data_IF_628700690762
#
_entry.id   IF_628700690762
#
_cell.length_a   1.000
_cell.length_b   1.000
_cell.length_c   1.000
_cell.angle_alpha   90.00
_cell.angle_beta   90.00
_cell.angle_gamma   90.00
#
_symmetry.space_group_name_H-M   'P 1'
#
loop_
_entity.id
_entity.type
_entity.pdbx_description
1 polymer ?
#
# COMPACT_ATOMS: atom_id res chain seq x y z
N UNK A 1 -10.42 25.22 -7.86
CA UNK A 1 -10.52 24.17 -6.52
C UNK A 1 -8.99 24.39 -6.08
N UNK A 2 -8.64 24.03 -4.86
CA UNK A 2 -7.49 24.31 -4.07
C UNK A 2 -6.54 23.13 -4.58
N UNK A 3 -5.12 22.81 -4.11
CA UNK A 3 -4.94 21.61 -3.61
C UNK A 3 -5.66 20.27 -3.18
N UNK A 4 -5.53 21.28 -1.39
CA UNK A 4 -6.48 20.01 -0.76
C UNK A 4 -7.98 19.58 -1.25
N UNK A 5 -8.64 20.49 -2.15
CA UNK A 5 -9.60 20.04 -2.41
C UNK A 5 -9.76 18.50 -3.33
N UNK A 6 -8.44 18.77 -4.49
CA UNK A 6 -8.00 17.67 -5.44
C UNK A 6 -7.31 17.00 -4.62
N UNK A 7 -6.41 16.83 -3.78
CA UNK A 7 -6.28 15.36 -2.60
C UNK A 7 -7.31 14.81 -1.93
N UNK A 8 -8.38 15.34 -1.56
CA UNK A 8 -9.52 14.71 -0.76
C UNK A 8 -10.53 14.21 -1.97
N UNK A 9 -10.49 14.98 -3.18
CA UNK A 9 -11.22 14.27 -4.28
C UNK A 9 -10.46 12.53 -4.54
N UNK A 10 -9.18 13.05 -4.82
CA UNK A 10 -8.63 11.40 -5.17
C UNK A 10 -8.28 10.53 -3.92
N UNK A 11 -8.61 11.16 -3.03
CA UNK A 11 -9.01 10.30 -1.85
C UNK A 11 -9.67 9.36 -1.80
N UNK A 12 -10.85 10.51 -2.18
CA UNK A 12 -12.34 9.20 -2.32
C UNK A 12 -12.60 8.47 -3.25
N UNK A 13 -11.82 8.71 -4.66
CA UNK A 13 -11.71 7.58 -5.57
C UNK A 13 -10.98 6.78 -4.99
N UNK A 14 -9.71 6.96 -4.83
CA UNK A 14 -9.26 5.63 -4.19
C UNK A 14 -9.66 4.67 -3.22
N UNK A 15 -11.25 5.30 -2.75
CA UNK A 15 -11.12 3.95 -1.73
C UNK A 15 -11.63 2.86 -2.95
N UNK A 16 -11.99 2.66 -3.99
CA UNK A 16 -12.93 1.78 -4.61
C UNK A 16 -12.45 1.88 -6.16
N UNK A 17 -11.22 1.70 -6.76
CA UNK A 17 -10.52 2.00 -7.77
C UNK A 17 -9.34 0.53 -7.96
N UNK A 18 -10.10 -0.39 -8.38
CA UNK A 18 -9.44 -1.81 -8.79
C UNK A 18 -8.85 -1.16 -10.60
N UNK A 19 -7.84 -1.71 -10.74
CA UNK A 19 -6.92 -1.32 -12.08
C UNK A 19 -6.61 0.58 -12.34
N UNK A 20 -6.59 1.09 -11.53
CA UNK A 20 -6.51 2.71 -11.60
C UNK A 20 -4.64 2.79 -11.93
N UNK A 21 -4.93 3.82 -12.34
CA UNK A 21 -3.56 4.65 -12.63
C UNK A 21 -3.37 5.77 -10.97
N UNK A 22 -2.57 5.26 -10.46
CA UNK A 22 -2.53 6.07 -9.26
C UNK A 22 -0.94 6.60 -9.43
N UNK A 23 -0.26 6.74 -9.99
CA UNK A 23 1.21 6.75 -9.60
C UNK A 23 1.63 7.94 -9.65
N UNK A 24 2.79 8.15 -8.64
CA UNK A 24 3.30 9.01 -7.95
C UNK A 24 2.11 9.63 -7.58
N UNK A 25 1.36 9.68 -6.64
CA UNK A 25 0.05 10.43 -6.48
C UNK A 25 0.58 10.57 -4.82
N UNK A 26 0.20 11.77 -4.55
CA UNK A 26 -0.01 11.71 -2.78
C UNK A 26 -1.34 11.32 -1.78
N UNK A 27 -0.79 10.17 -1.22
CA UNK A 27 -2.32 9.26 -0.25
C UNK A 27 -1.55 9.40 1.03
N UNK A 28 -1.02 10.44 1.12
CA UNK A 28 -0.19 10.59 2.83
C UNK A 28 -0.92 10.59 3.72
N UNK A 29 -1.32 9.81 4.73
CA UNK A 29 -2.29 9.91 5.76
C UNK A 29 -3.78 9.24 5.74
N UNK A 30 -3.66 8.88 4.29
CA UNK A 30 -5.61 8.70 3.73
C UNK A 30 -5.81 7.74 4.32
N UNK A 31 -6.95 7.53 4.79
CA UNK A 31 -8.15 6.56 5.03
C UNK A 31 -8.68 6.05 4.38
N UNK A 32 -7.70 4.91 3.97
CA UNK A 32 -8.18 3.39 2.80
C UNK A 32 -8.08 2.16 3.41
N UNK A 33 -8.71 1.95 4.50
CA UNK A 33 -9.30 1.55 5.12
C UNK A 33 -10.69 0.19 4.56
N UNK A 34 -10.31 -1.11 4.57
CA UNK A 34 -10.84 -1.93 3.09
C UNK A 34 -11.09 -1.28 1.62
N UNK A 35 -9.98 -0.57 1.46
CA UNK A 35 -9.96 0.06 -0.26
C UNK A 35 -10.19 -0.94 -1.20
N UNK A 36 -10.65 -1.30 -2.43
CA UNK A 36 -10.32 -2.02 -3.43
C UNK A 36 -9.52 -1.27 -4.60
N UNK A 37 -8.30 -1.56 -4.29
CA UNK A 37 -7.16 -0.96 -5.18
C UNK A 37 -6.42 -2.18 -6.22
N UNK A 38 -7.19 -3.35 -6.09
CA UNK A 38 -6.08 -4.59 -6.90
C UNK A 38 -5.65 -4.34 -8.29
N UNK A 39 -4.99 -4.99 -8.79
CA UNK A 39 -4.23 -4.45 -9.81
C UNK A 39 -3.87 -2.79 -9.92
N UNK A 40 -4.39 -1.68 -9.02
CA UNK A 40 -3.78 -0.47 -9.30
C UNK A 40 -2.24 -0.29 -9.69
N UNK A 41 -2.31 0.72 -10.26
CA UNK A 41 -0.42 1.18 -10.32
C UNK A 41 -0.39 2.31 -9.18
N UNK A 42 0.29 2.16 -8.27
CA UNK A 42 0.81 2.84 -7.00
C UNK A 42 2.16 3.16 -7.15
N UNK A 43 2.74 2.73 -8.60
CA UNK A 43 4.53 2.83 -8.74
C UNK A 43 4.89 4.39 -8.36
N UNK A 44 6.10 4.30 -6.99
CA UNK A 44 6.03 5.88 -6.54
C UNK A 44 5.37 6.44 -6.05
N UNK A 45 4.25 6.16 -5.63
CA UNK A 45 3.17 7.06 -4.78
C UNK A 45 3.42 7.20 -3.27
N UNK A 46 3.25 7.98 -3.23
CA UNK A 46 3.44 8.26 -1.50
C UNK A 46 2.15 8.45 -0.41
N UNK A 47 2.55 6.85 0.16
CA UNK A 47 1.48 6.54 1.19
C UNK A 47 1.93 7.01 2.66
N UNK A 48 2.57 7.59 3.06
CA UNK A 48 3.18 7.44 4.32
C UNK A 48 2.23 7.90 5.50
N UNK A 49 2.10 7.22 6.55
CA UNK A 49 1.09 6.77 7.54
C UNK A 49 0.03 6.80 7.26
N UNK A 50 -0.55 6.05 5.56
CA UNK A 50 -1.83 5.95 5.38
C UNK A 50 -2.13 4.63 6.12
N UNK A 51 -3.70 4.51 6.16
CA UNK A 51 -4.25 3.74 6.60
C UNK A 51 -4.96 2.68 5.76
N UNK A 52 -4.61 1.87 5.34
CA UNK A 52 -4.85 0.65 4.32
C UNK A 52 -5.38 -0.73 5.01
N UNK A 53 -5.68 -0.64 6.23
CA UNK A 53 -6.02 -1.83 6.56
C UNK A 53 -6.75 -2.22 6.15
N UNK A 54 -6.64 -3.74 5.84
CA UNK A 54 -7.82 -4.90 5.04
C UNK A 54 -7.72 -4.08 3.83
N UNK A 55 -7.36 -3.81 3.16
CA UNK A 55 -7.45 -3.30 1.98
C UNK A 55 -6.67 -4.48 0.75
N UNK A 56 -7.46 -4.16 0.16
CA UNK A 56 -7.35 -5.39 -1.42
C UNK A 56 -6.43 -4.48 -2.01
N UNK A 57 -5.12 -5.05 -2.19
CA UNK A 57 -3.93 -4.87 -2.91
C UNK A 57 -3.53 -6.05 -3.83
N UNK A 58 -4.45 -6.69 -4.32
CA UNK A 58 -3.76 -7.88 -5.19
C UNK A 58 -3.45 -7.25 -5.97
N UNK A 59 -2.52 -8.08 -6.61
CA UNK A 59 -1.53 -7.70 -7.90
C UNK A 59 -1.25 -6.24 -8.17
N UNK A 60 -1.50 -5.40 -6.94
CA UNK A 60 -1.01 -3.87 -7.15
C UNK A 60 0.36 -3.84 -7.21
N UNK A 61 0.92 -2.52 -8.14
CA UNK A 61 1.88 -1.93 -8.67
C UNK A 61 2.34 -1.11 -7.49
N UNK A 62 3.04 -1.43 -6.13
CA UNK A 62 3.72 -0.29 -5.11
C UNK A 62 5.38 -0.73 -5.42
N UNK A 63 6.05 -0.34 -6.60
CA UNK A 63 7.20 -0.62 -6.79
C UNK A 63 7.71 0.51 -6.32
N UNK A 64 8.82 1.04 -5.81
CA UNK A 64 9.60 2.18 -5.14
C UNK A 64 7.96 3.57 -4.34
N UNK A 65 6.80 2.90 -4.01
CA UNK A 65 6.15 3.34 -3.24
C UNK A 65 6.84 3.77 -1.75
N UNK A 66 6.46 5.28 -1.48
CA UNK A 66 7.00 5.12 0.08
C UNK A 66 5.10 4.68 1.20
N UNK A 67 5.82 3.73 1.71
CA UNK A 67 4.67 3.11 2.78
C UNK A 67 5.48 3.04 4.14
N UNK A 68 6.06 4.28 4.17
CA UNK A 68 6.86 4.13 5.84
C UNK A 68 5.35 4.56 6.92
N UNK A 69 5.37 3.57 7.92
CA UNK A 69 4.46 4.16 9.01
C UNK A 69 2.92 3.75 8.57
N UNK A 70 2.63 3.01 7.27
CA UNK A 70 1.63 2.67 6.68
C UNK A 70 0.99 1.61 7.75
N UNK A 71 0.00 1.32 7.89
CA UNK A 71 -1.31 0.52 8.30
C UNK A 71 -1.65 -0.39 7.61
N UNK A 72 -1.01 -1.26 7.00
CA UNK A 72 -1.30 -2.66 6.34
C UNK A 72 -2.09 -3.83 6.78
N UNK A 73 -2.67 -3.95 8.24
CA UNK A 73 -2.75 -4.96 8.77
C UNK A 73 -3.86 -5.23 8.71
N UNK A 74 -4.20 -6.75 8.19
CA UNK A 74 -4.93 -7.37 7.53
C UNK A 74 -5.09 -7.28 6.11
N UNK A 75 -4.34 -6.68 5.00
CA UNK A 75 -4.12 -6.09 4.11
C UNK A 75 -4.25 -7.28 2.88
N UNK A 76 -4.74 -7.76 1.67
CA UNK A 76 -4.13 -8.67 0.96
C UNK A 76 -3.53 -7.90 -0.18
N UNK A 77 -1.88 -8.71 -0.09
CA UNK A 77 -0.97 -7.95 -0.80
C UNK A 77 -0.56 -9.19 -2.12
N UNK A 78 -1.37 -10.19 -2.24
CA UNK A 78 -1.00 -11.40 -2.72
C UNK A 78 -0.56 -10.93 -4.44
N UNK A 79 0.18 -11.37 -4.85
CA UNK A 79 0.61 -10.83 -5.94
C UNK A 79 1.36 -9.77 -6.42
N UNK A 80 1.44 -8.52 -5.44
CA UNK A 80 1.62 -7.74 -4.99
C UNK A 80 3.43 -7.15 -5.45
N UNK A 81 3.65 -5.72 -6.43
CA UNK A 81 5.23 -5.90 -6.68
C UNK A 81 5.11 -4.67 -5.65
N UNK A 82 6.48 -4.99 -4.30
CA UNK A 82 7.03 -4.03 -3.23
C UNK A 82 8.31 -3.66 -3.74
N UNK A 83 8.26 -3.95 -4.99
CA UNK A 83 10.21 -3.79 -5.39
C UNK A 83 10.49 -2.40 -4.97
N UNK A 84 11.38 -2.34 -4.27
CA UNK A 84 11.73 -1.13 -3.87
C UNK A 84 11.73 -0.45 -2.68
N UNK A 85 10.37 -0.53 -2.36
CA UNK A 85 9.36 0.11 -1.83
C UNK A 85 10.03 0.05 -0.07
N UNK A 86 8.96 1.32 0.39
CA UNK A 86 9.79 1.99 1.91
C UNK A 86 8.76 1.41 2.68
N UNK A 87 8.96 0.46 3.35
CA UNK A 87 7.97 0.05 4.14
C UNK A 87 8.62 0.15 6.35
N UNK A 88 9.62 1.14 6.03
CA UNK A 88 9.93 1.17 7.62
C UNK A 88 8.82 1.81 8.61
N UNK A 89 9.01 0.82 9.63
CA UNK A 89 7.78 1.11 10.74
C UNK A 89 6.34 0.80 10.48
N UNK A 90 6.40 0.17 9.48
CA UNK A 90 4.67 -0.29 8.84
C UNK A 90 4.48 -1.08 9.56
N UNK A 91 3.19 -1.64 9.67
CA UNK A 91 2.18 -2.81 10.46
C UNK A 91 1.87 -3.88 9.33
N UNK A 92 2.16 -4.83 8.78
CA UNK A 92 1.72 -6.05 7.92
C UNK A 92 1.32 -6.68 8.69
N UNK A 93 1.32 -6.88 10.31
CA UNK A 93 0.28 -7.97 10.70
C UNK A 93 -0.64 -8.39 10.07
N UNK A 94 -0.67 -10.41 9.73
CA UNK A 94 -1.97 -10.58 9.21
C UNK A 94 -2.20 -10.39 8.16
N UNK A 95 -1.19 -9.48 7.78
CA UNK A 95 -1.44 -9.22 5.97
C UNK A 95 -1.01 -10.05 4.84
N UNK A 96 -1.62 -10.68 3.94
CA UNK A 96 -0.94 -11.66 3.10
C UNK A 96 -0.36 -11.04 1.71
N UNK A 97 0.59 -11.49 2.07
CA UNK A 97 2.50 -11.16 1.04
C UNK A 97 2.66 -12.28 -0.03
N UNK A 98 1.83 -13.45 0.02
CA UNK A 98 1.59 -14.36 -0.87
C UNK A 98 1.84 -14.06 -2.11
N UNK A 99 3.49 -14.60 -3.07
CA UNK A 99 4.04 -14.23 -4.44
C UNK A 99 3.82 -12.84 -4.59
N UNK A 100 4.06 -11.86 -3.36
CA UNK A 100 4.79 -10.44 -3.25
C UNK A 100 5.88 -10.41 -3.45
N UNK A 101 6.59 -9.36 -4.38
CA UNK A 101 8.12 -8.93 -4.83
C UNK A 101 8.59 -8.30 -3.67
N UNK A 102 9.44 -8.52 -2.93
CA UNK A 102 9.59 -7.25 -1.83
C UNK A 102 11.73 -7.50 -2.28
N UNK A 103 11.69 -7.54 -3.40
CA UNK A 103 13.85 -7.29 -3.93
C UNK A 103 14.03 -5.93 -3.62
N UNK A 104 14.72 -5.44 -2.62
CA UNK A 104 15.10 -3.81 -2.22
C UNK A 104 13.90 -3.43 -1.36
N UNK A 105 12.93 -4.05 -1.37
CA UNK A 105 12.40 -3.44 -0.47
C UNK A 105 12.95 -3.02 1.00
N UNK A 106 12.53 -1.94 2.13
CA UNK A 106 13.13 -1.60 2.89
C UNK A 106 12.17 -1.64 3.92
N UNK A 107 12.26 -2.88 5.26
CA UNK A 107 11.72 -3.83 5.55
C UNK A 107 11.71 -3.32 7.75
N UNK A 108 13.07 -1.95 7.50
CA UNK A 108 13.67 -1.57 9.07
C UNK A 108 12.22 -1.66 9.85
N UNK A 109 12.47 -2.06 10.99
CA UNK A 109 11.19 -1.65 11.88
C UNK A 109 9.75 -2.39 11.60
N UNK A 110 9.69 -3.01 10.28
CA UNK A 110 8.14 -3.02 10.01
C UNK A 110 7.53 -3.92 10.87
N UNK A 111 6.42 -4.25 11.08
CA UNK A 111 5.72 -5.23 12.06
C UNK A 111 5.28 -6.62 11.54
N UNK A 112 6.23 -7.49 11.48
CA UNK A 112 5.60 -9.09 10.61
C UNK A 112 4.90 -9.85 10.86
N UNK A 113 4.56 -10.00 12.60
CA UNK A 113 4.46 -11.15 13.39
C UNK A 113 3.39 -11.72 13.18
N UNK A 114 2.74 -11.65 11.32
CA UNK A 114 1.84 -12.95 11.58
C UNK A 114 1.58 -12.96 9.79
N UNK A 115 2.55 -12.33 9.00
CA UNK A 115 2.19 -12.24 7.92
C UNK A 115 2.17 -13.52 7.21
N UNK A 116 1.09 -13.65 5.74
CA UNK A 116 0.91 -15.46 5.28
C UNK A 116 1.54 -15.00 3.72
N UNK A 117 2.74 -16.08 3.72
CA UNK A 117 2.99 -16.47 2.18
C UNK A 117 4.74 -15.72 2.23
N UNK A 118 5.24 -14.94 3.48
CA UNK A 118 6.55 -15.13 3.48
C UNK A 118 7.07 -16.18 3.87
N UNK A 119 8.54 -16.97 2.88
CA UNK A 119 8.79 -18.08 3.57
C UNK A 119 10.65 -17.67 3.91
N UNK A 120 10.69 -17.76 5.26
CA UNK A 120 11.89 -16.89 5.83
C UNK A 120 13.15 -17.40 4.75
#
# INVERSE_FOLDING_TARGET
MSKEEQEHTLISLARNCPDCDLAGVTLAGAQLVAANLAGANLSGADLHAANLRRANLAGANLSGANLTGTNLAGADLTGADLSNADLTGSNLIRANVTGAKLNGAVLSGAHLGSIQGYKE
#
